data_IF_714105457311
#
_entry.id   IF_714105457311
#
_cell.length_a   1.000
_cell.length_b   1.000
_cell.length_c   1.000
_cell.angle_alpha   90.00
_cell.angle_beta   90.00
_cell.angle_gamma   90.00
#
_symmetry.space_group_name_H-M   'P 1'
#
loop_
_entity.id
_entity.type
_entity.pdbx_description
1 polymer ?
#
# COMPACT_ATOMS: atom_id res chain seq x y z
N UNK A 1 7.11 -13.43 1.32
CA UNK A 1 6.03 -12.88 2.50
C UNK A 1 6.06 -13.23 3.80
N UNK A 2 6.26 -13.50 5.04
CA UNK A 2 6.01 -14.08 5.81
C UNK A 2 4.78 -15.46 6.30
N UNK A 3 3.86 -14.93 5.54
CA UNK A 3 2.97 -16.18 5.28
C UNK A 3 2.69 -17.06 4.28
N UNK A 4 4.42 -17.10 3.89
CA UNK A 4 4.50 -18.10 2.43
C UNK A 4 5.62 -18.52 2.82
N UNK A 5 5.84 -18.76 4.10
CA UNK A 5 8.03 -19.43 4.75
C UNK A 5 6.61 -20.33 4.93
N UNK A 6 6.54 -21.88 4.58
CA UNK A 6 6.43 -23.08 5.15
C UNK A 6 7.68 -24.05 5.82
N UNK A 7 8.39 -22.74 6.66
CA UNK A 7 9.40 -23.06 7.26
C UNK A 7 9.35 -22.46 9.05
N UNK A 8 8.13 -21.97 9.33
CA UNK A 8 8.09 -21.77 10.46
C UNK A 8 8.40 -21.99 11.99
N UNK A 9 8.95 -23.39 12.10
CA UNK A 9 10.20 -23.81 12.54
C UNK A 9 11.62 -23.04 12.80
N UNK A 10 12.21 -22.55 11.65
CA UNK A 10 13.54 -22.05 11.21
C UNK A 10 13.08 -20.32 11.78
N UNK A 11 11.80 -19.99 11.12
CA UNK A 11 11.71 -18.60 11.74
C UNK A 11 11.05 -17.99 13.03
N UNK A 12 10.89 -19.53 13.58
CA UNK A 12 10.17 -18.86 15.27
C UNK A 12 9.94 -17.53 15.70
N UNK A 13 8.87 -16.68 14.93
CA UNK A 13 7.99 -15.94 15.27
C UNK A 13 7.06 -15.76 13.90
N UNK A 14 5.67 -15.34 14.52
CA UNK A 14 4.61 -15.20 14.17
C UNK A 14 4.21 -14.97 12.70
N UNK A 15 4.01 -15.62 11.95
CA UNK A 15 3.96 -15.18 10.26
C UNK A 15 3.48 -14.38 9.85
N UNK A 16 2.66 -13.30 10.51
CA UNK A 16 1.83 -12.11 10.50
C UNK A 16 2.76 -10.60 10.42
N UNK A 17 4.01 -11.30 11.52
CA UNK A 17 4.79 -9.87 11.96
C UNK A 17 6.21 -9.18 11.36
N UNK A 18 6.10 -8.30 11.50
CA UNK A 18 7.18 -7.67 10.62
C UNK A 18 8.55 -7.79 11.52
N UNK A 19 9.57 -8.41 11.84
CA UNK A 19 10.66 -8.89 12.55
C UNK A 19 11.69 -7.48 12.26
N UNK A 20 12.27 -7.15 13.69
CA UNK A 20 13.72 -5.73 13.33
C UNK A 20 14.55 -6.36 12.34
N UNK A 21 14.81 -8.08 12.10
CA UNK A 21 15.73 -8.27 11.57
C UNK A 21 15.35 -10.01 11.26
N UNK A 22 16.10 -10.66 10.19
CA UNK A 22 16.31 -11.86 9.74
C UNK A 22 17.68 -12.28 10.04
N UNK A 23 18.05 -13.45 10.92
CA UNK A 23 19.38 -13.76 10.78
C UNK A 23 19.95 -14.67 9.07
N UNK A 24 20.95 -13.54 9.01
CA UNK A 24 21.69 -13.44 7.31
C UNK A 24 22.22 -15.10 7.20
N UNK A 25 22.65 -15.72 5.83
CA UNK A 25 23.27 -16.80 5.67
C UNK A 25 24.27 -17.59 6.34
N UNK A 26 25.18 -16.83 6.08
CA UNK A 26 26.44 -17.01 6.75
C UNK A 26 26.38 -17.41 8.26
N UNK A 27 25.38 -17.76 9.01
CA UNK A 27 25.11 -17.56 10.57
C UNK A 27 24.51 -19.18 10.67
N UNK A 28 24.80 -20.01 12.00
CA UNK A 28 23.91 -21.04 12.44
C UNK A 28 22.86 -21.07 12.25
N UNK A 29 22.05 -19.93 12.66
CA UNK A 29 20.53 -19.96 12.88
C UNK A 29 19.80 -19.03 11.47
N UNK A 30 20.30 -19.20 10.41
CA UNK A 30 19.84 -18.75 9.45
C UNK A 30 18.70 -18.99 9.03
N UNK A 31 17.73 -17.68 9.14
CA UNK A 31 16.22 -18.03 8.74
C UNK A 31 15.71 -17.43 10.20
N UNK A 32 16.02 -17.52 11.21
CA UNK A 32 15.45 -17.15 12.25
C UNK A 32 15.28 -15.88 12.79
N UNK A 33 14.19 -14.82 12.62
CA UNK A 33 13.55 -13.60 12.85
C UNK A 33 13.25 -13.25 14.52
N UNK A 34 13.78 -12.09 14.41
CA UNK A 34 14.25 -11.31 15.99
C UNK A 34 13.41 -10.20 16.43
N UNK A 35 12.87 -9.86 17.15
CA UNK A 35 12.20 -9.27 17.74
C UNK A 35 10.56 -8.39 17.13
N UNK A 36 10.03 -9.17 16.76
CA UNK A 36 8.66 -9.14 15.74
C UNK A 36 7.48 -7.71 16.37
N UNK A 37 7.79 -7.61 17.57
CA UNK A 37 7.16 -6.73 17.63
C UNK A 37 7.81 -5.32 18.40
N UNK A 38 8.95 -5.69 18.45
CA UNK A 38 9.71 -4.27 19.07
C UNK A 38 10.58 -3.56 17.70
N UNK A 39 9.87 -3.47 16.79
CA UNK A 39 10.31 -2.76 15.41
C UNK A 39 9.66 -1.47 14.60
N UNK A 40 10.38 -0.84 14.25
CA UNK A 40 9.47 -0.01 13.33
C UNK A 40 9.44 -0.54 11.60
N UNK A 41 9.55 -1.78 11.66
CA UNK A 41 9.75 -2.29 10.31
C UNK A 41 8.24 -2.52 10.14
N UNK A 42 7.19 -2.34 10.92
CA UNK A 42 5.64 -2.73 10.57
C UNK A 42 5.03 -0.98 9.99
N UNK A 43 5.61 -0.06 11.00
CA UNK A 43 5.31 1.09 10.37
C UNK A 43 5.93 1.35 8.80
N UNK A 44 6.96 0.83 8.53
CA UNK A 44 8.14 1.50 7.14
C UNK A 44 7.22 0.48 5.95
N UNK A 45 6.31 -0.93 6.62
CA UNK A 45 5.94 -1.87 5.44
C UNK A 45 4.62 -1.21 5.13
N UNK A 46 3.81 -0.53 6.69
CA UNK A 46 2.20 0.10 6.20
C UNK A 46 2.72 1.31 5.22
N UNK A 47 3.58 2.01 5.36
CA UNK A 47 3.95 3.52 4.48
C UNK A 47 4.40 2.75 3.02
N UNK A 48 4.99 1.75 3.09
CA UNK A 48 5.52 1.01 1.56
C UNK A 48 4.28 0.49 0.96
N UNK A 49 3.12 0.31 1.88
CA UNK A 49 2.24 -0.46 1.10
C UNK A 49 1.34 0.64 0.81
N UNK A 50 0.89 1.42 1.56
CA UNK A 50 0.14 2.55 1.65
C UNK A 50 0.43 3.61 -0.08
N UNK A 51 1.54 3.86 -0.17
CA UNK A 51 2.32 5.27 -0.62
C UNK A 51 2.76 4.63 -1.76
N UNK A 52 3.44 3.70 -1.87
CA UNK A 52 4.01 3.21 -3.12
C UNK A 52 3.77 2.00 -3.58
N UNK A 53 2.79 0.50 -3.08
CA UNK A 53 2.31 -0.24 -3.98
C UNK A 53 0.86 0.49 -4.00
N UNK A 54 0.14 0.68 -3.16
CA UNK A 54 -1.64 1.47 -3.66
C UNK A 54 -0.52 3.02 -4.41
N UNK A 55 0.00 3.72 -3.76
CA UNK A 55 0.39 4.83 -4.97
C UNK A 55 -0.21 5.86 -4.01
N UNK A 56 -1.19 5.86 -3.07
CA UNK A 56 -2.02 6.77 -2.09
C UNK A 56 -0.58 7.73 -1.31
N UNK A 57 -0.52 8.90 -2.13
CA UNK A 57 0.34 9.75 -1.26
C UNK A 57 -0.63 11.05 -0.68
N UNK A 58 -0.59 11.30 0.26
CA UNK A 58 -1.29 12.62 0.73
C UNK A 58 0.33 13.87 1.06
N UNK A 59 -0.50 14.79 0.63
CA UNK A 59 0.46 15.76 0.26
C UNK A 59 0.25 16.94 1.54
N UNK A 60 0.71 18.27 1.37
CA UNK A 60 0.29 19.05 2.15
C UNK A 60 -1.00 19.89 2.00
N UNK A 61 -1.86 19.69 0.52
CA UNK A 61 -2.95 20.47 0.04
C UNK A 61 -3.16 19.69 -0.72
N UNK A 62 -3.33 18.51 -1.16
CA UNK A 62 -3.65 17.11 -1.94
C UNK A 62 -3.25 15.83 -1.77
N UNK A 63 -4.33 15.01 -2.64
CA UNK A 63 -3.13 13.54 -2.53
C UNK A 63 -3.43 13.37 -4.28
N UNK A 64 -1.67 12.75 -4.41
CA UNK A 64 -2.10 11.77 -5.88
C UNK A 64 -2.51 10.52 -5.37
N UNK A 65 -2.73 9.74 -6.67
CA UNK A 65 -2.62 8.04 -6.61
C UNK A 65 -1.71 7.93 -7.99
N UNK A 66 -0.68 7.16 -7.43
CA UNK A 66 0.02 6.75 -8.64
C UNK A 66 0.79 5.38 -8.26
N UNK A 67 -0.44 4.04 -8.34
CA UNK A 67 -0.11 2.86 -8.34
C UNK A 67 1.19 2.32 -8.54
N UNK A 68 1.80 1.24 -8.24
CA UNK A 68 3.17 0.28 -8.58
C UNK A 68 2.70 -1.10 -7.83
N UNK A 69 1.87 -1.80 -8.76
CA UNK A 69 0.95 -2.99 -8.47
C UNK A 69 1.34 -4.49 -9.08
N UNK A 70 1.43 -5.81 -8.82
CA UNK A 70 1.20 -7.00 -9.95
C UNK A 70 0.29 -6.43 -11.04
N UNK A 71 1.02 -6.88 -12.08
CA UNK A 71 0.23 -6.57 -13.51
C UNK A 71 -1.23 -7.61 -13.46
N UNK A 72 -1.60 -8.71 -12.36
CA UNK A 72 -2.67 -9.33 -12.76
C UNK A 72 -3.68 -9.08 -11.63
N UNK A 73 -3.04 -7.91 -10.93
CA UNK A 73 -4.32 -7.22 -10.13
C UNK A 73 -5.28 -6.32 -11.00
N UNK A 74 -6.47 -6.63 -11.09
CA UNK A 74 -7.32 -5.79 -12.26
C UNK A 74 -7.77 -4.85 -11.76
N UNK A 75 -8.23 -4.57 -10.83
CA UNK A 75 -9.19 -4.08 -9.89
C UNK A 75 -8.79 -3.84 -8.17
N UNK A 76 -8.73 -2.59 -7.28
CA UNK A 76 -8.79 -2.80 -5.72
C UNK A 76 -9.29 -0.99 -5.78
N UNK A 77 -9.34 -1.91 -4.37
CA UNK A 77 -10.29 -0.01 -3.85
C UNK A 77 -9.87 0.27 -2.19
N UNK A 78 -9.65 1.79 -2.74
CA UNK A 78 -9.07 2.44 -1.20
C UNK A 78 -9.78 3.06 -0.23
N UNK A 79 -10.05 2.95 0.67
CA UNK A 79 -11.06 3.84 1.72
C UNK A 79 -9.99 4.64 2.67
N UNK A 80 -9.50 5.73 1.89
CA UNK A 80 -8.23 6.67 3.38
C UNK A 80 -9.28 7.33 3.70
N UNK A 81 -8.83 8.00 5.19
CA UNK A 81 -9.64 8.94 5.56
C UNK A 81 -8.44 9.73 6.10
N UNK A 82 -8.77 11.44 5.68
CA UNK A 82 -8.27 12.38 5.34
C UNK A 82 -8.36 13.32 5.52
N UNK A 83 -7.68 14.08 6.39
CA UNK A 83 -8.34 16.11 6.92
C UNK A 83 -10.02 15.93 7.20
N UNK A 84 -10.39 14.76 7.60
CA UNK A 84 -11.88 14.23 8.47
C UNK A 84 -12.67 14.06 7.31
N UNK A 85 -12.78 13.73 5.92
CA UNK A 85 -13.27 13.28 5.00
C UNK A 85 -12.51 11.96 4.49
N UNK A 86 -13.67 11.18 3.72
CA UNK A 86 -13.65 9.46 3.63
C UNK A 86 -13.17 10.11 1.65
N UNK A 87 -12.46 9.23 1.76
CA UNK A 87 -11.66 9.39 -0.08
C UNK A 87 -11.97 7.16 -0.48
N UNK A 88 -12.95 7.50 -1.35
CA UNK A 88 -13.24 6.32 -2.13
C UNK A 88 -12.64 6.18 -3.21
N UNK A 89 -11.37 5.64 -3.54
CA UNK A 89 -10.34 5.54 -4.65
C UNK A 89 -10.59 3.96 -4.89
N UNK A 90 -11.07 4.55 -6.36
CA UNK A 90 -11.60 2.78 -7.41
C UNK A 90 -10.28 3.22 -7.96
N UNK A 91 -9.71 1.84 -8.04
CA UNK A 91 -8.43 1.70 -9.29
C UNK A 91 -8.70 0.79 -10.27
N UNK A 92 -8.81 0.77 -11.40
CA UNK A 92 -9.10 -0.13 -12.23
C UNK A 92 -7.77 -0.53 -13.76
N UNK A 93 -7.25 -1.67 -13.81
CA UNK A 93 -6.24 -2.28 -14.48
C UNK A 93 -6.35 -2.86 -15.59
N UNK A 94 -7.10 -2.51 -16.68
CA UNK A 94 -7.75 -3.09 -17.61
C UNK A 94 -6.52 -3.41 -18.44
N UNK A 95 -5.34 -3.11 -18.63
CA UNK A 95 -4.09 -3.49 -19.28
C UNK A 95 -3.24 -4.50 -18.85
N UNK A 96 -3.44 -4.61 -17.79
CA UNK A 96 -2.32 -5.27 -16.54
C UNK A 96 -0.93 -4.68 -16.80
N UNK A 97 -0.81 -3.33 -16.61
CA UNK A 97 0.61 -2.66 -16.44
C UNK A 97 0.81 -2.41 -14.69
N UNK A 98 2.17 -2.82 -15.02
CA UNK A 98 2.92 -2.71 -12.68
C UNK A 98 2.62 -1.19 -12.78
N UNK A 99 2.53 -0.30 -13.60
CA UNK A 99 2.83 1.06 -12.87
C UNK A 99 2.27 1.95 -14.24
N UNK A 100 1.76 3.33 -13.99
CA UNK A 100 1.02 4.46 -14.89
C UNK A 100 0.19 4.51 -14.66
N UNK A 101 -0.57 5.66 -15.02
CA UNK A 101 -1.65 6.35 -14.92
C UNK A 101 -2.51 6.88 -16.18
N UNK A 102 -3.16 6.40 -16.88
CA UNK A 102 -4.08 6.72 -17.94
C UNK A 102 -5.56 8.09 -17.87
N UNK A 103 -5.84 7.55 -17.04
CA UNK A 103 -6.75 8.58 -16.47
C UNK A 103 -7.44 8.60 -15.16
N UNK A 104 -7.20 9.77 -14.51
CA UNK A 104 -7.47 10.02 -13.15
C UNK A 104 -9.26 11.14 -12.81
N UNK A 105 -10.06 10.87 -12.24
CA UNK A 105 -10.99 11.74 -12.08
C UNK A 105 -11.49 11.84 -10.41
N UNK A 106 -11.76 13.29 -10.25
CA UNK A 106 -12.43 12.86 -8.90
C UNK A 106 -13.87 13.62 -9.41
N UNK A 107 -14.79 13.18 -8.34
CA UNK A 107 -16.59 13.32 -8.24
C UNK A 107 -16.64 13.16 -9.87
N UNK A 108 -16.02 12.39 -10.93
CA UNK A 108 -16.76 12.37 -11.90
C UNK A 108 -15.80 12.96 -13.33
N UNK A 109 -14.59 14.38 -12.74
CA UNK A 109 -14.56 15.26 -13.41
C UNK A 109 -13.00 15.18 -13.49
N UNK A 110 -12.46 14.98 -14.73
CA UNK A 110 -10.93 14.71 -14.89
C UNK A 110 -9.61 15.68 -13.98
N UNK A 111 -8.82 15.38 -13.84
CA UNK A 111 -8.26 16.03 -12.90
C UNK A 111 -6.69 15.39 -13.13
N UNK A 112 -5.72 16.12 -11.75
CA UNK A 112 -4.34 15.23 -11.71
C UNK A 112 -4.03 15.02 -10.23
N UNK A 113 -4.71 15.23 -9.11
CA UNK A 113 -4.79 15.51 -7.92
C UNK A 113 -6.02 15.39 -7.32
N UNK A 114 -5.93 14.84 -6.15
CA UNK A 114 -7.30 14.88 -4.91
C UNK A 114 -7.27 16.48 -4.48
N UNK A 115 -8.21 17.41 -4.19
CA UNK A 115 -7.78 18.50 -3.62
C UNK A 115 -7.87 17.83 -1.91
N UNK A 116 -8.13 19.00 -0.88
CA UNK A 116 -8.57 18.54 0.36
C UNK A 116 -10.23 18.60 0.56
N UNK A 117 -10.70 18.15 1.16
CA UNK A 117 -12.46 18.08 0.88
C UNK A 117 -12.55 18.31 2.17
N UNK A 118 -13.92 19.08 2.62
CA UNK A 118 -14.40 19.49 4.43
C UNK A 118 -14.77 18.24 5.00
N UNK A 119 -14.22 18.16 6.12
CA UNK A 119 -14.61 17.31 6.83
C UNK A 119 -16.30 16.71 7.09
N UNK A 120 -16.14 15.73 6.78
CA UNK A 120 -17.37 14.89 6.81
C UNK A 120 -18.04 14.67 5.75
N UNK A 121 -17.34 15.11 4.72
CA UNK A 121 -17.82 14.69 2.92
C UNK A 121 -16.78 13.27 2.73
N UNK A 122 -17.82 13.02 1.74
CA UNK A 122 -17.13 11.48 1.04
C UNK A 122 -16.83 12.08 -0.23
N UNK A 123 -15.49 12.02 -0.69
CA UNK A 123 -15.03 12.27 -1.89
C UNK A 123 -14.62 10.74 -3.03
N UNK A 124 -15.12 10.79 -4.04
CA UNK A 124 -15.05 9.71 -4.95
C UNK A 124 -13.87 10.02 -5.84
N UNK A 125 -12.79 8.80 -5.99
CA UNK A 125 -11.94 9.22 -7.03
C UNK A 125 -12.26 7.80 -8.16
N UNK A 126 -11.80 8.16 -9.48
CA UNK A 126 -11.85 6.67 -10.22
C UNK A 126 -10.24 7.02 -11.17
N UNK A 127 -9.58 5.66 -11.19
CA UNK A 127 -8.25 5.74 -11.68
C UNK A 127 -7.97 4.66 -12.31
N UNK A 128 -7.98 4.42 -13.60
CA UNK A 128 -7.67 4.16 -15.05
C UNK A 128 -5.79 3.91 -14.92
N UNK A 129 -5.21 2.79 -14.56
CA UNK A 129 -3.89 2.09 -15.09
C UNK A 129 -3.58 2.06 -16.48
N UNK A 130 -2.75 2.71 -16.90
CA UNK A 130 -1.96 2.43 -18.34
C UNK A 130 -1.02 3.14 -18.94
#
# INVERSE_FOLDING_TARGET
PALQNDRIEVREAEPYTYCQFVVGRDHTAFGRARHPFMTGSSGWAYYAATQYLLGVRPDFDHMTVDPCVPADWRAFTVNRRWRGAMYQIHVTNPDGVEKGVASFRVDGREADRIPVRPAGSVCRVDVVMG
#
